data_IF_408127377732
#
_entry.id   IF_408127377732
#
_cell.length_a   1.000
_cell.length_b   1.000
_cell.length_c   1.000
_cell.angle_alpha   90.00
_cell.angle_beta   90.00
_cell.angle_gamma   90.00
#
_symmetry.space_group_name_H-M   'P 1'
#
loop_
_entity.id
_entity.type
_entity.pdbx_description
1 polymer ?
#
# COMPACT_ATOMS: atom_id res chain seq x y z
N UNK A 1 33.04 63.62 12.37
CA UNK A 1 32.88 62.33 12.15
C UNK A 1 31.46 61.80 12.71
N UNK A 2 30.97 61.62 13.79
CA UNK A 2 30.22 61.44 14.56
C UNK A 2 28.56 61.79 13.95
N UNK A 3 28.80 63.10 13.06
CA UNK A 3 27.41 62.83 12.36
C UNK A 3 27.30 62.01 10.79
N UNK A 4 28.71 61.45 10.62
CA UNK A 4 28.40 60.68 9.25
C UNK A 4 28.08 59.49 9.60
N UNK A 5 28.74 59.01 10.85
CA UNK A 5 27.82 57.59 11.49
C UNK A 5 26.71 57.66 11.69
N UNK A 6 26.06 59.12 12.38
CA UNK A 6 24.55 59.50 13.27
C UNK A 6 23.65 58.91 11.67
N UNK A 7 24.47 59.79 10.68
CA UNK A 7 23.68 59.57 9.28
C UNK A 7 23.12 58.57 8.65
N UNK A 8 24.53 57.55 9.02
CA UNK A 8 24.32 55.80 8.10
C UNK A 8 23.39 54.79 9.40
N UNK A 9 23.99 55.54 10.71
CA UNK A 9 22.81 54.91 11.30
C UNK A 9 21.13 54.94 11.89
N UNK A 10 21.11 56.23 11.18
CA UNK A 10 19.63 56.33 11.01
C UNK A 10 19.28 55.83 9.69
N UNK A 11 19.86 55.86 8.74
CA UNK A 11 19.62 55.12 7.40
C UNK A 11 19.58 53.67 7.38
N UNK A 12 20.43 53.03 8.08
CA UNK A 12 20.09 51.77 8.55
C UNK A 12 18.74 51.42 9.10
N UNK A 13 18.33 52.08 10.32
CA UNK A 13 17.18 51.94 10.93
C UNK A 13 15.88 52.04 10.27
N UNK A 14 15.85 53.21 9.73
CA UNK A 14 14.96 53.46 8.77
C UNK A 14 15.00 52.59 8.10
N UNK A 15 16.01 51.61 6.74
CA UNK A 15 15.95 49.99 6.35
C UNK A 15 15.11 49.19 6.95
N UNK A 16 15.72 48.82 8.06
CA UNK A 16 15.78 47.78 8.90
C UNK A 16 13.95 48.14 9.75
N UNK A 17 13.19 49.17 9.37
CA UNK A 17 11.71 49.50 9.99
C UNK A 17 11.89 49.81 11.77
N UNK A 18 13.29 50.28 12.21
CA UNK A 18 13.27 50.07 13.67
C UNK A 18 13.23 51.56 14.21
N UNK A 19 12.00 51.87 14.62
CA UNK A 19 11.15 53.09 15.20
C UNK A 19 12.12 53.37 16.24
N UNK A 20 12.32 54.74 16.03
CA UNK A 20 13.38 55.38 17.29
C UNK A 20 12.59 55.29 18.77
N UNK A 21 13.54 55.15 19.37
CA UNK A 21 13.23 54.64 20.68
C UNK A 21 12.05 55.46 21.69
N UNK A 22 10.88 55.49 21.27
CA UNK A 22 9.99 56.26 21.96
C UNK A 22 8.95 55.32 22.20
N UNK A 23 8.88 54.62 23.62
CA UNK A 23 7.36 54.02 24.39
C UNK A 23 7.60 52.42 23.97
N UNK A 24 8.92 51.40 24.06
CA UNK A 24 8.63 50.25 24.66
C UNK A 24 8.43 50.35 26.37
N UNK A 25 6.85 50.60 26.74
CA UNK A 25 5.97 50.76 27.52
C UNK A 25 5.72 49.78 28.66
N UNK A 26 5.97 48.08 27.72
CA UNK A 26 5.78 46.90 28.35
C UNK A 26 6.68 45.66 27.62
N UNK A 27 7.97 45.71 27.78
CA UNK A 27 9.01 44.61 27.12
C UNK A 27 8.04 43.10 27.53
N UNK A 28 7.25 43.17 28.45
CA UNK A 28 6.15 41.31 28.04
C UNK A 28 5.30 41.69 26.86
N UNK A 29 4.41 42.72 26.48
CA UNK A 29 3.54 42.52 25.83
C UNK A 29 4.37 42.30 24.87
N UNK A 30 5.60 42.80 23.99
CA UNK A 30 6.23 42.93 23.05
C UNK A 30 6.17 41.16 22.77
N UNK A 31 7.22 40.92 23.78
CA UNK A 31 7.55 39.67 23.80
C UNK A 31 6.52 38.26 23.82
N UNK A 32 5.56 38.13 24.43
CA UNK A 32 4.21 37.88 24.19
C UNK A 32 3.95 37.93 22.64
N UNK A 33 3.86 38.51 22.22
CA UNK A 33 3.34 39.51 20.66
C UNK A 33 4.46 38.37 19.98
N UNK A 34 5.93 38.87 20.21
CA UNK A 34 6.85 38.18 19.24
C UNK A 34 6.39 36.15 19.74
N UNK A 35 6.15 36.16 20.44
CA UNK A 35 5.89 34.57 20.91
C UNK A 35 4.95 34.09 20.24
N UNK A 36 4.02 34.65 19.99
CA UNK A 36 2.44 34.59 19.10
C UNK A 36 3.22 34.73 17.94
N UNK A 37 3.50 35.20 17.23
CA UNK A 37 3.93 35.55 16.22
C UNK A 37 4.99 34.38 15.88
N UNK A 38 5.75 33.66 16.20
CA UNK A 38 6.84 32.34 16.27
C UNK A 38 5.71 31.28 16.29
N UNK A 39 5.03 30.83 17.37
CA UNK A 39 4.12 29.85 17.44
C UNK A 39 3.59 29.72 16.19
N UNK A 40 2.57 31.32 15.27
CA UNK A 40 1.58 31.24 14.25
C UNK A 40 2.46 30.26 13.47
N UNK A 41 3.72 30.45 12.92
CA UNK A 41 5.00 30.79 12.06
C UNK A 41 5.18 29.09 12.01
N UNK A 42 4.19 28.60 12.96
CA UNK A 42 5.04 26.80 12.99
C UNK A 42 6.58 26.84 13.83
N UNK A 43 7.42 27.62 13.77
CA UNK A 43 8.60 27.78 14.88
C UNK A 43 8.29 28.08 16.08
N UNK A 44 7.46 27.87 16.85
CA UNK A 44 7.45 27.71 18.48
C UNK A 44 8.03 27.15 18.73
N UNK A 45 8.74 25.59 18.50
CA UNK A 45 9.40 24.88 18.65
C UNK A 45 11.11 25.54 19.09
N UNK A 46 11.61 26.62 17.94
CA UNK A 46 12.85 27.30 18.86
C UNK A 46 12.65 28.19 20.48
N UNK A 47 11.16 28.66 21.01
CA UNK A 47 11.12 29.00 21.92
C UNK A 47 11.09 27.59 23.05
N UNK A 48 11.65 26.23 22.56
CA UNK A 48 11.85 25.21 23.37
C UNK A 48 13.23 24.93 23.60
N UNK A 49 14.03 25.26 22.91
CA UNK A 49 15.50 24.74 22.75
C UNK A 49 16.14 25.75 24.13
N UNK A 50 16.53 25.11 25.09
CA UNK A 50 17.05 25.36 26.06
C UNK A 50 18.38 26.27 25.41
N UNK A 51 18.31 27.45 26.66
CA UNK A 51 19.27 28.85 26.60
C UNK A 51 20.80 27.95 26.11
N UNK A 52 21.19 26.94 26.70
CA UNK A 52 22.50 26.22 27.08
C UNK A 52 23.03 25.82 25.41
N UNK A 53 21.21 25.48 24.70
CA UNK A 53 21.73 24.93 23.11
C UNK A 53 22.00 26.20 22.41
N UNK A 54 21.40 26.77 22.85
CA UNK A 54 21.41 28.28 22.26
C UNK A 54 22.67 28.81 21.88
N UNK A 55 22.91 28.74 22.92
CA UNK A 55 24.48 29.09 23.33
C UNK A 55 25.75 28.59 22.51
N UNK A 56 25.26 27.46 22.34
CA UNK A 56 26.22 26.16 21.47
C UNK A 56 25.75 26.60 20.03
N UNK A 57 25.00 26.80 19.67
CA UNK A 57 25.07 26.64 18.34
C UNK A 57 25.55 28.43 18.11
N UNK A 58 25.17 29.53 18.79
CA UNK A 58 25.85 30.76 18.12
C UNK A 58 27.41 30.35 18.50
N UNK A 59 27.70 29.72 19.62
CA UNK A 59 29.21 29.42 19.86
C UNK A 59 29.70 28.91 18.29
N UNK A 60 29.22 27.55 18.04
CA UNK A 60 29.53 26.91 16.49
C UNK A 60 29.25 27.87 15.10
N UNK A 61 28.23 28.31 15.66
CA UNK A 61 28.37 29.65 14.20
C UNK A 61 28.91 30.51 13.94
N UNK A 62 29.40 30.99 15.29
CA UNK A 62 30.53 32.51 15.52
C UNK A 62 32.27 31.63 15.58
N UNK A 63 32.30 30.22 15.43
CA UNK A 63 33.43 30.00 15.42
C UNK A 63 34.07 29.85 13.94
N UNK A 64 35.25 30.48 13.68
CA UNK A 64 36.09 30.41 12.24
C UNK A 64 35.77 28.89 11.72
N UNK A 65 35.15 28.72 10.22
CA UNK A 65 35.04 27.71 9.67
C UNK A 65 36.70 26.59 9.09
N UNK A 66 37.62 26.98 10.28
CA UNK A 66 38.74 26.05 9.73
C UNK A 66 38.04 24.84 11.14
N UNK A 67 37.42 24.33 10.45
CA UNK A 67 37.71 22.21 11.18
C UNK A 67 39.26 22.14 11.34
N UNK A 68 39.24 21.70 12.52
CA UNK A 68 41.29 21.51 13.31
C UNK A 68 41.42 20.32 11.73
N UNK A 69 42.70 19.83 11.94
CA UNK A 69 43.04 18.98 10.87
C UNK A 69 42.50 17.45 11.65
N UNK A 70 42.49 17.13 12.57
CA UNK A 70 42.39 15.90 13.28
C UNK A 70 40.82 16.00 12.87
N UNK A 71 39.59 17.39 13.00
CA UNK A 71 38.54 16.86 12.20
C UNK A 71 38.42 16.77 10.70
N UNK A 72 39.06 17.55 10.49
CA UNK A 72 39.46 16.96 8.48
C UNK A 72 39.78 15.95 8.73
N UNK A 73 40.79 15.24 8.80
CA UNK A 73 40.92 13.62 8.61
C UNK A 73 39.97 12.66 9.34
N UNK A 74 39.05 13.12 10.75
CA UNK A 74 38.03 12.00 10.67
C UNK A 74 36.74 11.74 9.74
N UNK A 75 36.59 13.47 9.36
CA UNK A 75 35.64 13.53 7.88
C UNK A 75 36.07 13.14 7.08
N UNK A 76 37.39 12.95 6.37
CA UNK A 76 38.00 11.84 5.01
C UNK A 76 37.31 10.56 5.66
N UNK A 77 38.12 9.67 6.65
CA UNK A 77 38.10 8.77 7.00
C UNK A 77 36.73 8.01 7.24
N UNK A 78 35.35 8.76 6.99
CA UNK A 78 34.33 8.50 7.28
C UNK A 78 33.62 8.76 6.11
N UNK A 79 34.10 9.84 5.18
CA UNK A 79 33.78 9.65 3.52
C UNK A 79 34.33 8.60 2.91
N UNK A 80 35.28 8.31 3.13
CA UNK A 80 36.22 6.77 2.57
C UNK A 80 35.03 5.61 2.96
N UNK A 81 35.22 5.56 4.33
CA UNK A 81 33.97 3.84 4.86
C UNK A 81 32.52 4.51 3.94
N UNK A 82 32.03 5.14 3.98
CA UNK A 82 30.99 5.29 3.53
C UNK A 82 31.02 5.19 1.68
N UNK A 83 32.00 5.23 1.12
CA UNK A 83 32.37 5.88 -0.30
C UNK A 83 33.05 4.53 -0.54
N UNK A 84 33.30 3.51 0.35
CA UNK A 84 33.84 2.23 -0.22
C UNK A 84 32.28 1.27 0.17
N UNK A 85 31.55 0.98 0.72
CA UNK A 85 30.46 0.97 1.09
C UNK A 85 29.11 1.00 0.08
N UNK A 86 29.53 2.00 -0.57
CA UNK A 86 28.34 2.37 -1.62
C UNK A 86 29.21 1.64 -3.05
N UNK A 87 30.00 1.46 -2.95
CA UNK A 87 31.07 0.59 -4.19
C UNK A 87 30.32 -0.63 -4.24
N UNK A 88 30.53 -1.23 -2.97
CA UNK A 88 30.11 -2.55 -2.65
C UNK A 88 28.89 -3.36 -2.72
N UNK A 89 27.84 -2.27 -2.45
CA UNK A 89 26.33 -1.95 -3.24
C UNK A 89 26.14 -2.06 -4.04
N UNK A 90 26.59 -1.09 -4.73
CA UNK A 90 26.80 -1.16 -6.31
C UNK A 90 27.01 -1.98 -7.10
N UNK A 91 28.28 -2.77 -6.53
CA UNK A 91 28.75 -4.17 -7.28
C UNK A 91 27.69 -5.24 -7.30
N UNK A 92 27.39 -5.11 -5.76
CA UNK A 92 26.16 -6.29 -5.40
C UNK A 92 25.05 -6.21 -6.62
N UNK A 93 24.82 -4.82 -6.39
CA UNK A 93 23.28 -4.67 -7.56
C UNK A 93 23.60 -5.06 -8.73
N UNK A 94 25.05 -4.41 -9.35
CA UNK A 94 25.20 -4.76 -10.76
C UNK A 94 25.39 -6.81 -11.11
N UNK A 95 25.71 -6.83 -9.94
CA UNK A 95 25.86 -9.00 -10.29
C UNK A 95 24.46 -9.25 -10.14
N UNK A 96 23.99 -8.98 -9.73
CA UNK A 96 21.93 -9.56 -8.59
C UNK A 96 21.33 -9.02 -10.34
N UNK A 97 21.69 -7.72 -10.62
CA UNK A 97 20.96 -7.37 -12.22
C UNK A 97 21.06 -8.23 -13.13
N UNK A 98 22.10 -8.62 -13.31
CA UNK A 98 23.18 -9.57 -14.39
C UNK A 98 22.48 -10.66 -14.24
N UNK A 99 22.34 -11.30 -13.43
CA UNK A 99 21.59 -12.49 -13.17
C UNK A 99 20.37 -12.67 -12.93
N UNK A 100 19.53 -11.82 -13.17
CA UNK A 100 18.06 -11.51 -13.09
C UNK A 100 17.60 -10.96 -14.60
N UNK A 101 18.22 -10.42 -15.14
CA UNK A 101 17.62 -9.64 -16.33
C UNK A 101 18.61 -10.49 -17.74
N UNK A 102 19.31 -11.46 -17.40
CA UNK A 102 20.05 -12.44 -18.00
C UNK A 102 19.17 -14.30 -17.82
N UNK A 103 18.55 -14.29 -16.91
CA UNK A 103 17.44 -15.18 -16.70
C UNK A 103 17.11 -15.82 -17.35
N UNK A 104 17.23 -16.94 -18.77
CA UNK A 104 16.23 -17.16 -19.31
C UNK A 104 15.39 -18.04 -19.27
N UNK A 105 14.97 -17.96 -17.62
CA UNK A 105 13.41 -18.58 -17.09
C UNK A 105 12.57 -17.07 -17.48
N UNK A 106 13.09 -16.21 -16.91
CA UNK A 106 12.10 -14.85 -17.71
C UNK A 106 12.07 -14.10 -18.97
N UNK A 107 13.04 -14.25 -19.56
CA UNK A 107 13.29 -14.32 -20.87
C UNK A 107 12.27 -15.29 -22.12
N UNK A 108 11.97 -16.10 -21.64
CA UNK A 108 11.30 -17.63 -22.16
C UNK A 108 9.51 -17.32 -21.62
N UNK A 109 9.34 -16.45 -20.65
CA UNK A 109 8.23 -16.64 -20.45
C UNK A 109 6.63 -15.82 -21.79
N UNK A 110 7.13 -15.13 -22.79
CA UNK A 110 6.77 -14.84 -23.84
C UNK A 110 6.83 -16.18 -24.97
N UNK A 111 7.80 -17.13 -24.70
CA UNK A 111 7.79 -18.33 -25.16
C UNK A 111 6.07 -18.94 -25.11
N UNK A 112 6.04 -18.92 -23.94
CA UNK A 112 4.79 -20.20 -23.03
C UNK A 112 3.75 -19.39 -23.23
N UNK A 113 3.62 -18.09 -23.23
CA UNK A 113 2.11 -17.84 -23.54
C UNK A 113 0.99 -18.47 -24.04
N UNK A 114 1.53 -18.42 -25.60
CA UNK A 114 0.92 -19.57 -26.49
C UNK A 114 0.13 -20.53 -25.93
N UNK A 115 1.22 -21.30 -25.33
CA UNK A 115 1.23 -23.07 -24.88
C UNK A 115 -0.01 -22.56 -23.57
N UNK A 116 0.11 -21.69 -22.43
CA UNK A 116 -0.71 -20.95 -21.97
C UNK A 116 -2.25 -21.13 -22.41
N UNK A 117 -2.40 -20.23 -23.37
CA UNK A 117 -3.74 -19.78 -24.02
C UNK A 117 -4.28 -20.88 -24.86
N UNK A 118 -3.43 -22.08 -25.30
CA UNK A 118 -4.10 -23.13 -26.00
C UNK A 118 -4.48 -23.97 -24.88
N UNK A 119 -3.80 -24.09 -23.30
CA UNK A 119 -4.52 -24.80 -22.43
C UNK A 119 -5.18 -24.05 -22.25
N UNK A 120 -5.70 -22.91 -21.74
CA UNK A 120 -6.74 -21.94 -21.01
C UNK A 120 -8.28 -22.69 -22.13
N UNK A 121 -8.06 -22.42 -22.95
CA UNK A 121 -9.18 -22.62 -24.18
C UNK A 121 -9.35 -24.19 -24.13
N UNK A 122 -8.17 -25.31 -24.21
CA UNK A 122 -8.87 -26.76 -24.16
C UNK A 122 -9.51 -26.77 -22.61
N UNK A 123 -9.43 -26.49 -21.45
CA UNK A 123 -9.96 -26.71 -20.10
C UNK A 123 -11.47 -26.03 -20.37
N UNK A 124 -11.47 -25.11 -20.92
CA UNK A 124 -12.57 -23.83 -21.15
C UNK A 124 -13.48 -24.72 -21.63
N UNK A 125 -13.00 -25.66 -22.79
CA UNK A 125 -14.19 -26.45 -23.85
C UNK A 125 -14.35 -27.68 -23.19
N UNK A 126 -13.52 -28.13 -22.40
CA UNK A 126 -13.91 -29.40 -21.59
C UNK A 126 -14.87 -28.90 -20.64
N UNK A 127 -14.78 -27.77 -19.73
CA UNK A 127 -16.04 -27.19 -18.83
C UNK A 127 -17.00 -27.09 -19.52
N UNK A 128 -17.09 -27.10 -21.04
CA UNK A 128 -18.61 -26.55 -21.44
C UNK A 128 -19.42 -27.72 -21.87
N UNK A 129 -18.35 -29.06 -22.37
CA UNK A 129 -18.90 -30.54 -22.79
C UNK A 129 -19.36 -31.04 -21.51
N UNK A 130 -18.43 -31.17 -20.27
CA UNK A 130 -18.87 -31.62 -18.77
C UNK A 130 -20.56 -31.16 -18.72
N UNK A 131 -20.31 -29.70 -18.78
CA UNK A 131 -21.64 -28.67 -18.25
C UNK A 131 -22.94 -29.59 -19.10
N UNK A 132 -22.66 -29.64 -20.49
CA UNK A 132 -23.96 -29.91 -21.21
C UNK A 132 -24.31 -31.50 -21.55
N UNK A 133 -22.93 -32.15 -20.82
CA UNK A 133 -23.25 -33.70 -20.54
C UNK A 133 -23.91 -34.08 -19.17
N UNK A 134 -23.87 -33.26 -17.96
CA UNK A 134 -24.48 -33.06 -16.49
C UNK A 134 -26.00 -32.92 -16.96
N UNK A 135 -26.19 -31.39 -17.75
CA UNK A 135 -27.69 -31.39 -18.10
C UNK A 135 -28.42 -32.27 -18.82
N UNK A 136 -27.72 -33.06 -19.95
CA UNK A 136 -28.71 -34.42 -20.34
C UNK A 136 -28.86 -35.52 -19.70
N UNK A 137 -27.55 -35.43 -18.63
CA UNK A 137 -27.75 -37.06 -17.50
C UNK A 137 -29.10 -36.63 -16.82
N UNK A 138 -28.94 -35.03 -15.77
CA UNK A 138 -30.24 -34.62 -14.81
C UNK A 138 -31.40 -34.89 -16.01
N UNK A 139 -31.30 -34.38 -17.18
CA UNK A 139 -32.94 -34.56 -17.86
C UNK A 139 -33.41 -36.06 -18.12
N UNK A 140 -32.20 -36.68 -18.16
CA UNK A 140 -32.57 -38.27 -18.04
C UNK A 140 -32.85 -38.59 -16.97
N UNK A 141 -32.24 -38.10 -16.07
CA UNK A 141 -32.87 -38.67 -14.64
C UNK A 141 -34.02 -37.97 -13.90
N UNK A 142 -34.47 -37.22 -14.63
CA UNK A 142 -35.81 -36.69 -14.44
C UNK A 142 -37.21 -37.25 -14.97
N UNK A 143 -36.94 -37.77 -16.41
CA UNK A 143 -37.37 -38.83 -17.45
C UNK A 143 -37.99 -40.03 -16.51
N UNK A 144 -37.19 -40.29 -16.19
CA UNK A 144 -36.85 -41.62 -15.67
C UNK A 144 -37.29 -41.88 -13.95
N UNK A 145 -37.47 -40.74 -13.17
CA UNK A 145 -38.40 -40.46 -11.92
C UNK A 145 -39.87 -40.69 -12.35
N UNK A 146 -40.13 -39.76 -13.34
CA UNK A 146 -41.64 -39.53 -14.26
C UNK A 146 -42.54 -40.87 -14.25
N UNK A 147 -41.46 -41.36 -15.37
CA UNK A 147 -41.51 -43.25 -15.60
C UNK A 147 -42.19 -44.22 -14.28
N UNK A 148 -41.06 -44.04 -13.54
CA UNK A 148 -41.15 -44.67 -12.18
C UNK A 148 -42.43 -44.72 -11.49
N UNK A 149 -42.88 -43.19 -11.63
CA UNK A 149 -44.32 -43.12 -11.10
C UNK A 149 -45.68 -43.39 -11.40
N UNK A 150 -45.16 -42.77 -13.01
CA UNK A 150 -46.05 -43.82 -13.58
C UNK A 150 -46.54 -45.10 -13.67
N UNK A 151 -45.45 -45.96 -13.76
CA UNK A 151 -45.67 -47.32 -13.75
C UNK A 151 -46.07 -47.92 -11.94
N UNK A 152 -45.65 -46.74 -10.70
CA UNK A 152 -46.14 -47.23 -9.59
C UNK A 152 -48.01 -47.10 -10.11
N UNK A 153 -48.21 -45.72 -10.29
CA UNK A 153 -49.67 -45.65 -10.70
C UNK A 153 -50.52 -46.87 -11.33
N UNK A 154 -49.98 -47.35 -12.24
CA UNK A 154 -50.88 -48.65 -13.15
C UNK A 154 -50.03 -49.80 -12.11
N UNK A 155 -48.90 -50.01 -11.26
CA UNK A 155 -49.31 -51.38 -10.55
C UNK A 155 -50.30 -51.23 -9.15
N UNK A 156 -50.72 -49.78 -8.57
CA UNK A 156 -51.80 -49.89 -8.22
C UNK A 156 -53.42 -49.53 -8.22
N UNK A 157 -53.22 -49.05 -10.06
CA UNK A 157 -54.37 -49.73 -10.28
C UNK A 157 -55.08 -51.17 -10.93
N UNK A 158 -53.84 -51.59 -10.89
CA UNK A 158 -54.16 -53.12 -11.31
C UNK A 158 -54.15 -53.76 -10.31
N UNK A 159 -53.57 -53.44 -9.29
CA UNK A 159 -53.57 -54.20 -7.34
C UNK A 159 -55.27 -54.17 -7.48
N UNK A 160 -55.63 -52.84 -6.98
CA UNK A 160 -56.91 -52.67 -6.96
C UNK A 160 -58.16 -53.04 -7.60
N UNK A 161 -57.81 -53.48 -8.69
CA UNK A 161 -58.34 -54.37 -9.79
C UNK A 161 -59.27 -55.48 -9.61
N UNK A 162 -57.53 -56.31 -8.95
CA UNK A 162 -57.32 -57.50 -8.74
C UNK A 162 -58.01 -58.05 -7.54
N UNK A 163 -57.61 -56.96 -6.59
CA UNK A 163 -58.35 -56.86 -5.23
C UNK A 163 -59.85 -56.93 -5.25
N UNK A 164 -60.77 -55.96 -6.11
CA UNK A 164 -61.96 -55.66 -6.61
C UNK A 164 -62.53 -57.17 -7.27
N UNK A 165 -61.56 -57.93 -8.00
CA UNK A 165 -62.16 -59.23 -8.91
C UNK A 165 -62.56 -60.44 -7.77
N UNK A 166 -61.33 -60.84 -6.67
CA UNK A 166 -61.20 -60.96 -5.73
C UNK A 166 -62.48 -61.19 -4.50
N UNK A 167 -62.77 -60.09 -4.39
CA UNK A 167 -63.74 -59.86 -3.65
C UNK A 167 -65.27 -60.45 -4.66
N UNK A 168 -65.45 -60.02 -5.66
CA UNK A 168 -66.83 -60.60 -6.58
C UNK A 168 -66.64 -62.17 -6.54
N UNK A 169 -65.60 -62.82 -7.29
CA UNK A 169 -65.12 -64.08 -6.94
C UNK A 169 -65.94 -64.75 -5.31
N UNK A 170 -65.35 -64.28 -4.46
CA UNK A 170 -66.08 -64.39 -3.09
C UNK A 170 -67.08 -64.45 -2.77
N UNK A 171 -67.83 -63.41 -3.28
CA UNK A 171 -69.06 -63.20 -3.63
C UNK A 171 -70.24 -64.29 -4.32
N UNK A 172 -69.78 -64.55 -5.32
CA UNK A 172 -69.71 -65.84 -6.17
C UNK A 172 -69.93 -67.33 -5.28
N UNK A 173 -68.49 -67.22 -4.73
CA UNK A 173 -68.57 -68.72 -4.06
C UNK A 173 -69.62 -68.87 -2.98
N UNK A 174 -69.67 -67.41 -2.34
CA UNK A 174 -71.19 -67.81 -1.25
C UNK A 174 -72.82 -67.86 -1.75
N UNK A 175 -73.04 -67.40 -2.63
CA UNK A 175 -74.44 -67.40 -3.58
C UNK A 175 -74.58 -69.28 -3.57
#
# INVERSE_FOLDING_TARGET
MEDMLDKRLTKLEDRLGLRKAGSVTNVNEELIFLRKKLSEAGCGFLLKIPTDVLTKITDLATRSDYLTSAEKKREIEFGHDLMVERVKLLEEFQKDSEVVFKSESIANVGHHLPALNAAEREINGSALDVQKHHSSVVDLKEKFVILLEQLHYQIQEWENIVERLEQVKKREANA
#
